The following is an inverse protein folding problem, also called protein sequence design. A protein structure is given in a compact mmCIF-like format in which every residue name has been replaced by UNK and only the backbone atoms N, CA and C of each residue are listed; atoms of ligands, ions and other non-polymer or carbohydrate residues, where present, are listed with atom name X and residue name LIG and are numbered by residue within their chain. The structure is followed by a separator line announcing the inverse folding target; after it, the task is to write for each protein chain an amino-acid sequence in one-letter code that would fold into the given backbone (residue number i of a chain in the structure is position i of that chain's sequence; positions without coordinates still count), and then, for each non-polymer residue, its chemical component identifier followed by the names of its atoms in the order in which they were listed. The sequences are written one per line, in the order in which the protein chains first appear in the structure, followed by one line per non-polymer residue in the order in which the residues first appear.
data_IF_248950501231
#
_entry.id   IF_248950501231
#
_cell.length_a   1.000
_cell.length_b   1.000
_cell.length_c   1.000
_cell.angle_alpha   90.00
_cell.angle_beta   90.00
_cell.angle_gamma   90.00
#
_symmetry.space_group_name_H-M   'P 1'
#
loop_
_entity.id
_entity.type
_entity.pdbx_description
1 polymer ?
#
# COMPACT_ATOMS: atom_id res chain seq x y z
N UNK A 1 26.25 -1.95 12.00
CA UNK A 1 25.19 -2.82 11.28
C UNK A 1 25.39 -2.39 9.40
N UNK A 2 25.31 -1.05 9.47
CA UNK A 2 24.82 -0.45 7.88
C UNK A 2 26.39 -0.50 7.13
N UNK A 3 27.45 -0.49 8.05
CA UNK A 3 29.02 -0.50 6.88
C UNK A 3 29.26 -2.04 6.56
N UNK A 4 28.74 -3.14 7.66
CA UNK A 4 29.12 -4.56 7.29
C UNK A 4 28.10 -4.89 6.64
N UNK A 5 26.47 -4.66 6.37
CA UNK A 5 25.55 -4.62 5.18
C UNK A 5 26.24 -4.63 3.93
N UNK A 6 27.15 -2.98 3.81
CA UNK A 6 27.70 -2.28 2.51
C UNK A 6 28.86 -3.07 1.88
N UNK A 7 29.84 -3.84 3.27
CA UNK A 7 31.13 -5.01 2.48
C UNK A 7 30.38 -5.76 2.47
N UNK A 8 29.17 -6.74 2.93
CA UNK A 8 28.64 -7.92 1.77
C UNK A 8 28.29 -8.12 0.69
N UNK A 9 27.07 -6.81 0.28
CA UNK A 9 26.84 -6.27 -1.05
C UNK A 9 27.51 -6.28 -1.58
N UNK A 10 28.94 -5.58 -1.39
CA UNK A 10 29.91 -5.26 -2.25
C UNK A 10 31.15 -6.40 -2.68
N UNK A 11 31.04 -7.43 -1.38
CA UNK A 11 31.44 -8.71 -1.83
C UNK A 11 30.60 -9.72 -2.59
N UNK A 12 28.98 -9.29 -2.67
CA UNK A 12 28.15 -10.07 -3.45
C UNK A 12 28.50 -9.92 -4.42
N UNK A 13 28.65 -8.62 -5.29
CA UNK A 13 28.86 -7.96 -6.45
C UNK A 13 30.08 -8.59 -7.39
N UNK A 14 31.23 -8.15 -6.30
CA UNK A 14 32.63 -8.54 -7.01
C UNK A 14 32.56 -10.03 -7.06
N UNK A 15 31.81 -11.26 -6.62
CA UNK A 15 31.31 -12.52 -6.74
C UNK A 15 30.56 -12.55 -8.09
N UNK A 16 29.31 -11.89 -7.99
CA UNK A 16 28.44 -12.13 -9.65
C UNK A 16 29.93 -11.55 -10.51
N UNK A 17 30.54 -10.25 -10.64
CA UNK A 17 31.14 -9.73 -11.61
C UNK A 17 32.22 -10.89 -11.83
N UNK A 18 33.13 -11.76 -10.67
CA UNK A 18 33.55 -12.67 -11.31
C UNK A 18 33.45 -13.92 -11.69
N UNK A 19 32.08 -14.45 -11.49
CA UNK A 19 31.38 -15.27 -11.78
C UNK A 19 31.20 -15.16 -13.44
N UNK A 20 30.55 -14.29 -13.75
CA UNK A 20 30.17 -13.89 -15.24
C UNK A 20 31.43 -13.71 -15.91
N UNK A 21 32.71 -12.88 -15.46
CA UNK A 21 33.48 -12.54 -16.34
C UNK A 21 34.58 -14.20 -16.49
N UNK A 22 34.65 -15.23 -15.60
CA UNK A 22 35.18 -16.43 -15.69
C UNK A 22 34.42 -17.54 -16.93
N UNK A 23 32.95 -17.38 -16.31
CA UNK A 23 32.13 -17.93 -17.53
C UNK A 23 31.93 -17.60 -18.68
N UNK A 24 32.20 -16.46 -18.88
CA UNK A 24 31.91 -15.26 -19.99
C UNK A 24 32.34 -16.41 -21.88
N UNK A 25 32.88 -17.74 -21.37
CA UNK A 25 33.03 -18.41 -22.81
C UNK A 25 32.18 -19.58 -22.53
N UNK A 26 31.23 -19.58 -21.52
CA UNK A 26 30.56 -20.79 -21.86
C UNK A 26 28.75 -19.41 -22.04
N UNK A 27 29.19 -18.67 -21.86
CA UNK A 27 27.87 -17.56 -22.17
C UNK A 27 27.85 -17.24 -23.18
N UNK A 28 28.77 -17.12 -24.09
CA UNK A 28 29.22 -17.04 -25.86
C UNK A 28 28.75 -18.14 -26.68
N UNK A 29 28.90 -19.38 -25.88
CA UNK A 29 28.34 -20.69 -26.78
C UNK A 29 27.18 -20.66 -27.73
N UNK A 30 27.13 -21.08 -28.73
CA UNK A 30 26.31 -21.12 -29.18
C UNK A 30 24.88 -22.56 -28.50
N UNK A 31 23.93 -22.58 -28.78
CA UNK A 31 23.31 -23.63 -28.63
C UNK A 31 22.45 -24.16 -29.80
N UNK A 32 22.37 -24.81 -30.52
CA UNK A 32 21.45 -25.49 -31.34
C UNK A 32 19.91 -26.34 -30.63
N UNK A 33 18.74 -25.08 -31.07
CA UNK A 33 17.46 -25.37 -30.57
C UNK A 33 16.63 -25.81 -31.99
N UNK A 34 16.37 -27.07 -31.86
CA UNK A 34 15.58 -27.85 -32.77
C UNK A 34 13.99 -28.00 -32.20
N UNK A 35 13.08 -27.58 -33.42
CA UNK A 35 11.48 -27.86 -32.80
C UNK A 35 11.17 -28.62 -34.06
N UNK A 36 11.29 -29.68 -33.13
CA UNK A 36 10.44 -31.31 -33.93
C UNK A 36 8.67 -30.59 -34.39
N UNK A 37 8.77 -30.12 -35.26
CA UNK A 37 7.43 -30.12 -35.55
C UNK A 37 6.98 -31.16 -36.95
N UNK A 38 6.17 -32.54 -36.35
CA UNK A 38 5.33 -33.62 -36.75
C UNK A 38 4.70 -33.67 -38.31
N UNK A 39 4.71 -31.48 -38.68
CA UNK A 39 4.66 -31.02 -40.18
C UNK A 39 5.57 -31.19 -40.68
N UNK A 40 6.67 -31.64 -41.33
CA UNK A 40 7.41 -31.10 -42.49
C UNK A 40 8.51 -30.47 -42.46
N UNK A 41 9.02 -30.27 -41.07
CA UNK A 41 10.25 -29.31 -41.21
C UNK A 41 10.98 -29.09 -39.86
N UNK A 42 12.53 -29.96 -40.20
CA UNK A 42 13.10 -29.47 -38.88
C UNK A 42 13.40 -28.12 -38.59
N UNK A 43 12.75 -26.89 -37.89
CA UNK A 43 13.00 -25.42 -37.60
C UNK A 43 14.32 -25.73 -36.80
N UNK A 44 15.69 -25.78 -37.38
CA UNK A 44 16.81 -24.91 -36.22
C UNK A 44 17.21 -24.26 -36.47
N UNK A 45 17.35 -23.41 -35.04
CA UNK A 45 17.53 -22.16 -35.26
C UNK A 45 18.85 -22.31 -33.54
N UNK A 46 20.02 -20.89 -33.64
CA UNK A 46 21.06 -20.91 -33.10
C UNK A 46 20.74 -20.07 -31.98
N UNK A 47 20.68 -19.71 -30.59
CA UNK A 47 20.58 -18.98 -30.13
C UNK A 47 22.48 -18.74 -29.13
N UNK A 48 22.28 -17.92 -28.38
CA UNK A 48 23.81 -17.98 -27.45
C UNK A 48 23.28 -18.21 -26.51
N UNK A 49 24.16 -18.68 -25.58
CA UNK A 49 23.39 -19.10 -24.13
C UNK A 49 23.33 -17.85 -23.02
N UNK A 50 23.83 -16.24 -23.23
CA UNK A 50 24.17 -15.40 -22.88
C UNK A 50 22.52 -14.93 -23.04
N UNK A 51 22.23 -14.90 -24.12
CA UNK A 51 20.87 -14.50 -24.74
C UNK A 51 19.63 -15.10 -24.19
N UNK A 52 19.60 -16.19 -23.85
CA UNK A 52 18.86 -17.01 -23.25
C UNK A 52 18.41 -16.53 -21.67
N UNK A 53 20.05 -16.43 -21.16
CA UNK A 53 19.86 -16.23 -19.43
C UNK A 53 19.38 -14.66 -19.43
N UNK A 54 19.75 -13.98 -20.64
CA UNK A 54 19.16 -12.54 -20.82
C UNK A 54 17.97 -12.84 -20.60
N UNK A 55 17.09 -13.35 -21.53
CA UNK A 55 15.67 -13.48 -21.44
C UNK A 55 14.65 -14.03 -20.14
N UNK A 56 15.45 -14.77 -20.03
CA UNK A 56 14.91 -15.63 -18.18
C UNK A 56 15.22 -14.75 -17.36
N UNK A 57 16.43 -14.00 -17.18
CA UNK A 57 16.33 -13.06 -16.18
C UNK A 57 15.52 -11.72 -16.18
N UNK A 58 15.32 -11.30 -17.39
CA UNK A 58 14.71 -10.29 -17.68
C UNK A 58 12.99 -10.30 -17.53
N UNK A 59 12.89 -11.45 -18.46
CA UNK A 59 11.36 -12.11 -17.46
C UNK A 59 10.74 -11.95 -16.15
N UNK A 60 12.01 -13.00 -15.54
CA UNK A 60 12.49 -12.89 -14.01
C UNK A 60 11.94 -11.52 -13.76
N UNK A 61 13.03 -10.60 -13.51
CA UNK A 61 12.52 -8.98 -13.67
C UNK A 61 11.45 -8.36 -13.74
N UNK A 62 10.61 -8.27 -14.60
CA UNK A 62 9.48 -7.80 -14.77
C UNK A 62 7.98 -8.68 -14.23
N UNK A 63 8.29 -9.87 -13.78
CA UNK A 63 7.28 -10.52 -12.74
C UNK A 63 8.12 -10.04 -11.37
N UNK A 64 9.14 -9.95 -11.04
CA UNK A 64 9.46 -9.31 -9.84
C UNK A 64 9.06 -8.05 -9.35
N UNK A 65 9.22 -7.49 -10.88
CA UNK A 65 9.15 -5.40 -10.92
C UNK A 65 7.35 -5.54 -9.97
N UNK A 66 6.61 -6.36 -11.37
CA UNK A 66 5.30 -6.22 -11.04
C UNK A 66 4.98 -7.13 -9.74
N UNK A 67 5.16 -7.97 -8.99
CA UNK A 67 5.20 -8.23 -7.55
C UNK A 67 5.57 -7.10 -6.79
N UNK A 68 6.40 -6.49 -6.74
CA UNK A 68 6.99 -5.65 -6.12
C UNK A 68 6.44 -4.62 -6.00
N UNK A 69 5.33 -3.61 -7.15
CA UNK A 69 4.37 -2.90 -6.88
C UNK A 69 3.06 -3.26 -6.31
N UNK A 70 2.95 -4.35 -6.88
CA UNK A 70 1.45 -5.23 -6.46
C UNK A 70 0.99 -4.23 -4.74
N UNK A 71 2.00 -4.86 -3.85
CA UNK A 71 1.78 -4.38 -2.23
C UNK A 71 1.68 -2.93 -2.42
N UNK A 72 2.57 -2.21 -3.22
CA UNK A 72 2.57 -0.39 -2.74
C UNK A 72 0.76 -0.07 -3.52
N UNK A 73 0.41 -0.69 -4.34
CA UNK A 73 -0.96 0.01 -5.16
C UNK A 73 -2.07 -0.44 -3.78
N UNK A 74 -2.04 -1.70 -2.61
CA UNK A 74 -3.01 -2.28 -1.59
C UNK A 74 -2.49 -1.32 -0.29
N UNK A 75 -1.29 -0.62 -0.28
CA UNK A 75 -0.81 0.14 0.95
C UNK A 75 -1.09 1.60 1.03
N UNK A 76 -1.62 1.79 -0.75
CA UNK A 76 -1.89 3.36 -0.98
C UNK A 76 -3.67 3.83 -0.48
N UNK A 77 -4.09 2.72 -0.95
CA UNK A 77 -5.29 2.55 -0.71
C UNK A 77 -5.60 2.04 0.75
N UNK A 78 -5.28 1.49 1.39
CA UNK A 78 -5.08 1.77 3.14
C UNK A 78 -5.10 2.85 3.93
N UNK A 79 -3.81 3.51 3.63
CA UNK A 79 -3.71 4.86 3.73
C UNK A 79 -4.84 5.81 3.21
N UNK A 80 -5.13 5.87 2.64
CA UNK A 80 -6.16 6.27 2.21
C UNK A 80 -7.29 6.43 3.23
N UNK A 81 -7.82 5.23 3.11
CA UNK A 81 -8.88 4.52 4.04
C UNK A 81 -8.70 4.79 5.45
N UNK A 82 -7.23 4.88 6.20
CA UNK A 82 -7.41 5.51 7.56
C UNK A 82 -7.13 6.89 7.52
N UNK A 83 -6.73 8.01 6.55
CA UNK A 83 -7.12 8.92 6.48
C UNK A 83 -8.27 9.69 6.99
N UNK A 84 -9.42 9.42 5.60
CA UNK A 84 -10.64 9.50 5.28
C UNK A 84 -11.67 9.13 6.79
N UNK A 85 -10.87 8.35 7.42
CA UNK A 85 -11.95 7.74 8.87
C UNK A 85 -11.74 8.49 9.43
N UNK A 86 -9.75 8.96 9.78
CA UNK A 86 -9.64 9.88 11.36
C UNK A 86 -10.38 11.40 10.67
N UNK A 87 -10.24 11.97 9.34
CA UNK A 87 -11.07 13.30 8.92
C UNK A 87 -13.06 12.99 9.20
N UNK A 88 -13.18 11.90 9.03
CA UNK A 88 -14.86 11.82 9.88
C UNK A 88 -14.84 11.53 11.26
N UNK A 89 -13.61 11.12 11.93
CA UNK A 89 -13.71 11.07 13.29
C UNK A 89 -13.60 12.46 14.01
N UNK A 90 -12.82 12.94 13.26
CA UNK A 90 -12.31 14.46 13.59
C UNK A 90 -14.04 15.13 13.42
N UNK A 91 -14.64 15.27 12.42
CA UNK A 91 -15.75 16.31 11.71
C UNK A 91 -16.10 15.77 12.64
N UNK A 92 -16.81 14.39 13.53
CA UNK A 92 -17.92 13.97 14.30
C UNK A 92 -18.16 15.03 15.83
N UNK A 93 -16.30 14.57 16.28
CA UNK A 93 -16.19 15.32 17.01
C UNK A 93 -16.69 17.10 16.76
N UNK A 94 -16.14 17.83 16.11
CA UNK A 94 -16.24 19.13 15.64
C UNK A 94 -17.60 19.51 15.65
N UNK A 95 -18.36 18.46 15.13
CA UNK A 95 -20.30 18.56 15.33
C UNK A 95 -20.94 18.53 16.54
N UNK A 96 -20.32 17.44 17.59
CA UNK A 96 -20.53 17.21 18.91
C UNK A 96 -20.21 18.29 19.71
N UNK A 97 -18.87 19.19 19.56
CA UNK A 97 -18.61 20.19 20.21
C UNK A 97 -19.17 21.37 20.07
N UNK A 98 -20.09 22.07 18.61
CA UNK A 98 -20.53 23.03 18.47
C UNK A 98 -22.31 22.48 18.95
N UNK A 99 -22.50 21.68 18.99
CA UNK A 99 -24.01 21.50 19.58
C UNK A 99 -24.20 21.59 21.52
N UNK A 100 -23.01 21.15 21.75
CA UNK A 100 -22.90 20.90 23.21
C UNK A 100 -22.70 22.22 23.72
N UNK A 101 -22.31 23.86 23.51
CA UNK A 101 -22.73 24.59 24.17
C UNK A 101 -24.39 24.95 24.04
N UNK A 102 -24.51 25.10 22.51
CA UNK A 102 -25.98 25.42 22.93
C UNK A 102 -26.93 24.91 23.75
N UNK A 103 -26.72 23.54 24.04
CA UNK A 103 -27.77 22.51 24.98
C UNK A 103 -27.32 22.77 26.19
N UNK A 104 -26.09 23.20 27.05
CA UNK A 104 -25.76 23.80 27.93
C UNK A 104 -26.28 25.01 28.43
N UNK A 105 -26.67 25.84 27.67
CA UNK A 105 -27.13 27.37 27.34
C UNK A 105 -28.67 27.26 27.97
N UNK A 106 -29.49 26.26 27.13
CA UNK A 106 -30.65 25.94 27.48
C UNK A 106 -30.97 25.58 28.36
N UNK A 107 -30.29 24.37 29.18
CA UNK A 107 -30.54 23.73 30.16
C UNK A 107 -30.00 24.84 31.25
N UNK A 108 -29.00 25.58 30.88
CA UNK A 108 -29.14 26.62 32.56
C UNK A 108 -30.04 27.37 32.17
N UNK A 109 -30.81 28.03 31.11
CA UNK A 109 -31.82 28.98 31.44
C UNK A 109 -33.00 28.12 31.68
N UNK A 110 -33.16 26.71 31.39
CA UNK A 110 -34.33 26.57 32.15
C UNK A 110 -34.67 25.99 33.55
N UNK A 111 -33.01 25.71 34.07
CA UNK A 111 -33.08 25.83 35.19
C UNK A 111 -32.89 27.19 36.55
N UNK A 112 -32.69 28.33 35.64
CA UNK A 112 -32.58 29.47 36.21
C UNK A 112 -34.61 30.23 35.90
N UNK A 113 -35.60 29.51 35.45
CA UNK A 113 -36.75 30.28 35.76
C UNK A 113 -37.49 30.08 37.09
N UNK A 114 -37.64 30.68 37.98
CA UNK A 114 -37.89 30.27 39.10
C UNK A 114 -39.64 29.90 39.26
N UNK A 115 -40.14 28.67 39.93
CA UNK A 115 -41.25 28.68 40.04
C UNK A 115 -42.18 29.97 40.49
N UNK A 116 -42.77 30.71 39.42
CA UNK A 116 -43.62 31.59 40.25
C UNK A 116 -44.99 31.50 39.60
N UNK A 117 -45.89 30.84 40.30
CA UNK A 117 -47.08 31.68 40.48
C UNK A 117 -48.64 30.57 41.28
N UNK A 118 -48.62 30.97 42.32
CA UNK A 118 -49.86 29.89 42.76
C UNK A 118 -50.89 30.37 42.54
N UNK A 119 -52.19 29.84 42.14
CA UNK A 119 -53.36 30.16 41.77
C UNK A 119 -54.17 30.87 42.95
N UNK A 120 -54.24 32.23 43.05
CA UNK A 120 -55.51 32.24 44.26
C UNK A 120 -56.88 31.77 44.52
N UNK A 121 -56.91 31.13 45.34
CA UNK A 121 -58.37 30.99 45.57
C UNK A 121 -59.30 32.01 45.74
N UNK A 122 -60.37 32.01 45.71
CA UNK A 122 -61.74 32.77 45.03
C UNK A 122 -62.83 32.59 45.82
N UNK A 123 -62.99 32.67 46.91
CA UNK A 123 -63.83 33.23 48.02
C UNK A 123 -65.23 33.90 47.96
N UNK A 124 -66.31 33.05 47.47
CA UNK A 124 -67.24 33.79 48.03
C UNK A 124 -68.86 33.35 48.50
N UNK A 125 -69.11 33.97 49.66
CA UNK A 125 -70.92 33.02 49.96
C UNK A 125 -71.90 33.88 50.06
N UNK A 126 -72.52 33.18 49.42
CA UNK A 126 -74.10 33.98 49.57
C UNK A 126 -74.96 32.42 50.19
#
# INVERSE_FOLDING_TARGET
MKLFRLVTTLLLVAVIVLFVRQNMTTFQRDLDFSLYLFIREDVRWTLKVSTVIFLAGFVGLLVGVVFMFRPFYHTRKALQAERSEKERLLAERAMTLDDKPAQQLNDLQAQARPLSEPQPDTDAPA
#
